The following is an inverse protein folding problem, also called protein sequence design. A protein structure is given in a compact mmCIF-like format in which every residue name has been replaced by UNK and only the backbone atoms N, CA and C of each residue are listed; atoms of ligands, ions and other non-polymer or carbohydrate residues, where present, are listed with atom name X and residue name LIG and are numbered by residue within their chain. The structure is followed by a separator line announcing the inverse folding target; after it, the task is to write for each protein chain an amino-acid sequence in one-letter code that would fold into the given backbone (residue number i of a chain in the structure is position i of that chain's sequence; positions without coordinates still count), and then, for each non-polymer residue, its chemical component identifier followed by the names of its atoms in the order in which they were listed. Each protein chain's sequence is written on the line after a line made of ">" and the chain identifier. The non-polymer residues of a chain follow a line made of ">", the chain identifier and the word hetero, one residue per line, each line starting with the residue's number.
data_IF_248600867794
#
_entry.id   IF_248600867794
#
_cell.length_a   1.000
_cell.length_b   1.000
_cell.length_c   1.000
_cell.angle_alpha   90.00
_cell.angle_beta   90.00
_cell.angle_gamma   90.00
#
_symmetry.space_group_name_H-M   'P 1'
#
loop_
_entity.id
_entity.type
_entity.pdbx_description
1 polymer ?
#
# COMPACT_ATOMS: atom_id res chain seq x y z
N UNK A 1 -2.05 -5.05 -24.28
CA UNK A 1 -2.18 -4.43 -25.92
C UNK A 1 -0.97 -4.34 -26.27
N UNK A 2 0.29 -3.39 -26.00
CA UNK A 2 1.37 -2.95 -26.58
C UNK A 2 1.97 -4.75 -27.13
N UNK A 3 2.31 -5.42 -26.00
CA UNK A 3 2.67 -6.98 -25.75
C UNK A 3 2.11 -7.43 -27.02
N UNK A 4 1.34 -7.57 -27.22
CA UNK A 4 0.96 -8.56 -28.66
C UNK A 4 0.54 -7.89 -29.57
N UNK A 5 0.82 -6.67 -29.69
CA UNK A 5 0.96 -5.91 -30.87
C UNK A 5 2.68 -5.82 -31.71
N UNK A 6 3.50 -6.34 -30.91
CA UNK A 6 4.76 -6.40 -31.00
C UNK A 6 5.14 -8.05 -31.76
N UNK A 7 3.98 -9.19 -31.19
CA UNK A 7 4.06 -10.22 -31.45
C UNK A 7 3.57 -10.68 -33.11
N UNK A 8 2.78 -9.81 -33.52
CA UNK A 8 2.40 -9.61 -34.81
C UNK A 8 3.10 -9.17 -36.07
N UNK A 9 4.38 -8.59 -35.57
CA UNK A 9 5.35 -7.48 -36.42
C UNK A 9 7.02 -8.30 -36.27
N UNK A 10 6.69 -8.96 -37.50
CA UNK A 10 8.32 -9.49 -37.85
C UNK A 10 9.31 -10.27 -37.00
N UNK A 11 10.20 -10.75 -37.32
CA UNK A 11 11.48 -11.60 -36.49
C UNK A 11 12.18 -10.30 -36.13
N UNK A 12 12.13 -9.62 -35.50
CA UNK A 12 12.89 -8.89 -34.82
C UNK A 12 13.49 -9.19 -33.32
N UNK A 13 14.47 -9.70 -32.88
CA UNK A 13 15.21 -9.63 -32.13
C UNK A 13 14.41 -9.05 -30.22
N UNK A 14 14.37 -7.75 -30.58
CA UNK A 14 14.20 -6.99 -29.65
C UNK A 14 12.57 -6.12 -29.61
N UNK A 15 12.46 -6.02 -28.42
CA UNK A 15 10.84 -4.51 -28.49
C UNK A 15 11.83 -3.41 -29.02
N UNK A 16 12.71 -2.77 -28.45
CA UNK A 16 13.37 -1.61 -27.75
C UNK A 16 14.16 -1.60 -28.55
N UNK A 17 14.35 -0.72 -29.89
CA UNK A 17 15.39 -0.13 -30.89
C UNK A 17 15.95 1.69 -30.51
N UNK A 18 17.34 1.43 -30.63
CA UNK A 18 18.07 2.90 -30.64
C UNK A 18 18.50 3.12 -32.23
N UNK A 19 19.22 4.36 -32.00
CA UNK A 19 19.16 4.96 -33.48
C UNK A 19 20.47 4.43 -34.06
N UNK A 20 21.26 3.22 -33.37
CA UNK A 20 22.45 2.42 -34.16
C UNK A 20 22.32 1.25 -34.18
N UNK A 21 21.04 0.11 -33.47
CA UNK A 21 20.83 -0.74 -33.26
C UNK A 21 19.50 -1.26 -32.02
N UNK A 22 20.22 -2.16 -31.13
CA UNK A 22 19.11 -2.41 -30.16
C UNK A 22 19.33 -1.69 -28.70
N UNK A 23 18.12 -1.11 -27.92
CA UNK A 23 18.75 -0.04 -26.69
C UNK A 23 19.24 -0.54 -25.84
N UNK A 24 20.50 0.29 -25.39
CA UNK A 24 21.35 -0.49 -24.71
C UNK A 24 20.85 0.34 -22.95
N UNK A 25 21.31 -0.34 -22.45
CA UNK A 25 20.91 -0.09 -20.98
C UNK A 25 21.30 1.71 -20.64
N UNK A 26 22.40 1.82 -21.45
CA UNK A 26 22.98 3.64 -21.07
C UNK A 26 21.87 4.06 -21.78
N UNK A 27 21.17 3.86 -22.87
CA UNK A 27 20.65 4.43 -23.32
C UNK A 27 19.54 4.82 -22.47
N UNK A 28 18.38 3.43 -22.45
CA UNK A 28 17.17 3.92 -21.55
C UNK A 28 17.40 4.66 -20.01
N UNK A 29 18.58 4.34 -19.55
CA UNK A 29 18.99 5.39 -18.53
C UNK A 29 18.85 6.83 -18.88
N UNK A 30 19.80 7.11 -19.97
CA UNK A 30 19.79 8.59 -20.53
C UNK A 30 18.51 9.20 -20.66
N UNK A 31 17.32 8.17 -21.31
CA UNK A 31 15.89 8.35 -21.77
C UNK A 31 15.27 9.13 -20.44
N UNK A 32 15.34 8.17 -19.89
CA UNK A 32 14.59 8.50 -18.43
C UNK A 32 15.37 9.62 -17.33
N UNK A 33 16.10 9.66 -17.45
CA UNK A 33 16.79 10.78 -16.75
C UNK A 33 16.70 11.72 -17.71
N UNK A 34 16.32 11.79 -18.62
CA UNK A 34 16.10 13.56 -19.60
C UNK A 34 14.45 14.11 -18.92
N UNK A 35 13.57 12.75 -19.64
CA UNK A 35 12.21 12.88 -19.18
C UNK A 35 11.81 13.68 -17.85
N UNK A 36 13.06 13.16 -16.88
CA UNK A 36 12.73 12.88 -15.52
C UNK A 36 13.15 14.69 -15.05
N UNK A 37 14.47 15.34 -15.99
CA UNK A 37 14.48 16.61 -15.82
C UNK A 37 13.39 17.57 -16.43
N UNK A 38 12.75 17.32 -17.64
CA UNK A 38 11.93 17.98 -18.43
C UNK A 38 10.34 18.17 -17.18
N UNK A 39 9.90 17.28 -16.60
CA UNK A 39 9.21 17.35 -15.75
C UNK A 39 9.48 18.18 -14.02
N UNK A 40 11.01 18.52 -14.26
CA UNK A 40 11.32 19.18 -13.14
C UNK A 40 11.76 17.98 -11.94
N UNK A 41 11.89 17.29 -12.12
CA UNK A 41 12.26 16.16 -11.08
C UNK A 41 14.02 16.30 -10.88
N UNK A 42 14.45 17.04 -10.10
CA UNK A 42 16.18 17.07 -9.79
C UNK A 42 16.65 16.42 -8.83
N UNK A 43 16.10 15.48 -7.91
CA UNK A 43 16.60 14.52 -7.13
C UNK A 43 17.39 13.93 -7.32
N UNK A 44 18.05 13.13 -6.62
CA UNK A 44 19.84 12.66 -6.03
C UNK A 44 19.31 11.29 -7.02
N UNK A 45 20.43 10.62 -7.78
CA UNK A 45 19.90 9.30 -8.69
C UNK A 45 18.82 9.56 -9.36
N UNK A 46 18.86 10.43 -10.44
CA UNK A 46 17.86 10.52 -11.42
C UNK A 46 17.83 9.25 -12.72
N UNK A 47 16.71 8.36 -12.68
CA UNK A 47 17.27 7.14 -13.40
C UNK A 47 16.18 6.07 -13.26
N UNK A 48 16.10 5.03 -13.77
CA UNK A 48 15.17 4.03 -13.89
C UNK A 48 14.96 3.33 -12.53
N UNK A 49 16.22 3.38 -11.81
CA UNK A 49 15.91 2.64 -10.41
C UNK A 49 14.82 3.38 -9.21
N UNK A 50 14.63 4.87 -9.61
CA UNK A 50 13.92 5.70 -8.90
C UNK A 50 12.50 5.06 -9.40
N UNK A 51 12.47 5.61 -10.85
CA UNK A 51 11.24 4.98 -11.26
C UNK A 51 10.54 3.39 -10.53
N UNK A 52 11.38 2.46 -10.24
CA UNK A 52 11.30 1.17 -10.01
C UNK A 52 10.96 1.53 -8.20
N UNK A 53 11.70 2.08 -7.52
CA UNK A 53 11.68 2.34 -6.34
C UNK A 53 9.80 3.06 -5.75
N UNK A 54 9.41 4.21 -6.70
CA UNK A 54 8.34 4.77 -6.90
C UNK A 54 7.20 3.82 -6.75
N UNK A 55 7.21 2.98 -7.78
CA UNK A 55 6.52 1.53 -7.94
C UNK A 55 6.10 0.31 -7.40
N UNK A 56 7.69 0.31 -6.36
CA UNK A 56 7.32 -0.20 -5.06
C UNK A 56 6.82 -0.31 -4.13
N UNK A 57 7.36 1.14 -3.70
CA UNK A 57 7.03 2.31 -2.20
C UNK A 57 5.24 2.21 -2.46
N UNK A 58 5.04 2.74 -4.07
CA UNK A 58 3.47 3.33 -4.52
C UNK A 58 2.38 1.67 -4.31
N UNK A 59 2.89 0.66 -5.00
CA UNK A 59 2.16 -0.81 -4.51
C UNK A 59 1.92 -1.50 -2.88
N UNK A 60 3.02 -0.72 -1.95
CA UNK A 60 2.68 -1.38 -0.75
C UNK A 60 1.69 -0.40 -0.11
N UNK A 61 2.19 1.07 -0.41
CA UNK A 61 1.17 2.21 0.21
C UNK A 61 -0.29 1.61 -0.26
N UNK A 62 -0.40 1.41 -1.39
CA UNK A 62 -1.94 0.54 -1.94
C UNK A 62 -2.37 -0.58 -1.79
N UNK A 63 -1.89 -1.13 -0.10
CA UNK A 63 -2.00 -2.53 0.54
C UNK A 63 -1.77 -3.36 -0.71
N UNK A 64 -0.95 -3.81 -1.69
CA UNK A 64 0.00 -4.61 -1.93
C UNK A 64 0.66 -5.79 -1.39
N UNK A 65 0.71 -6.95 -1.45
CA UNK A 65 1.36 -7.79 -0.43
C UNK A 65 3.18 -7.48 -1.06
N UNK A 66 3.68 -8.08 -0.21
CA UNK A 66 5.26 -8.03 -0.15
C UNK A 66 5.38 -9.46 -1.21
N UNK A 67 4.65 -10.15 -1.05
CA UNK A 67 5.18 -11.78 -1.62
C UNK A 67 4.60 -11.41 -3.47
N UNK A 68 3.96 -10.89 -3.81
CA UNK A 68 3.20 -10.61 -5.08
C UNK A 68 3.84 -9.32 -5.62
N UNK A 69 4.39 -8.33 -5.03
CA UNK A 69 5.33 -7.49 -5.17
C UNK A 69 6.65 -7.98 -5.76
N UNK A 70 7.31 -8.86 -4.41
CA UNK A 70 8.68 -9.56 -5.29
C UNK A 70 8.76 -10.28 -6.18
N UNK A 71 8.00 -11.19 -6.72
CA UNK A 71 7.57 -12.03 -7.91
C UNK A 71 7.05 -10.84 -8.97
N UNK A 72 6.62 -9.84 -9.18
CA UNK A 72 6.40 -9.13 -10.21
C UNK A 72 7.31 -8.42 -10.57
N UNK A 73 8.22 -8.14 -9.77
CA UNK A 73 9.36 -7.25 -9.81
C UNK A 73 11.15 -8.71 -10.31
N UNK A 74 10.57 -9.69 -10.16
CA UNK A 74 11.47 -10.70 -10.74
C UNK A 74 13.01 -10.22 -10.04
N UNK A 75 12.47 -10.29 -8.95
CA UNK A 75 14.13 -10.21 -7.67
C UNK A 75 14.42 -11.64 -7.38
N UNK A 76 15.40 -12.30 -7.74
CA UNK A 76 16.11 -13.03 -6.89
C UNK A 76 16.63 -13.28 -5.35
N UNK A 77 16.73 -11.91 -5.17
CA UNK A 77 17.21 -11.84 -3.67
C UNK A 77 15.70 -10.88 -2.80
N UNK A 78 15.48 -11.14 -2.08
CA UNK A 78 14.78 -10.20 -1.05
C UNK A 78 14.85 -9.23 -0.73
N UNK A 79 16.53 -9.08 -0.09
CA UNK A 79 16.79 -7.88 0.48
C UNK A 79 16.07 -6.79 -0.23
N UNK A 80 16.37 -6.39 -1.78
CA UNK A 80 15.74 -5.60 -2.37
C UNK A 80 14.14 -4.93 -2.03
N UNK A 81 13.65 -5.56 -1.97
CA UNK A 81 12.21 -5.71 -1.26
C UNK A 81 11.59 -5.45 0.09
N UNK A 82 13.06 -5.58 0.79
CA UNK A 82 12.52 -5.38 2.61
C UNK A 82 13.43 -4.01 2.33
N UNK A 83 13.86 -3.03 1.48
CA UNK A 83 13.99 -1.56 1.46
C UNK A 83 13.05 -0.94 1.76
N UNK A 84 11.68 -1.75 0.45
CA UNK A 84 10.58 -0.73 0.38
C UNK A 84 10.10 -0.89 1.10
N UNK A 85 9.64 -1.79 1.72
CA UNK A 85 8.97 -2.11 3.27
C UNK A 85 9.12 -0.92 4.03
N UNK A 86 10.28 -0.85 4.48
CA UNK A 86 11.28 -0.29 5.60
C UNK A 86 10.74 1.67 5.19
N UNK A 87 10.32 1.96 3.98
CA UNK A 87 10.25 3.21 3.15
C UNK A 87 8.61 3.31 2.96
N UNK A 88 7.63 1.98 3.29
CA UNK A 88 6.29 2.93 3.41
C UNK A 88 5.78 2.39 4.47
N UNK A 89 7.17 1.76 5.68
CA UNK A 89 6.31 1.66 7.30
C UNK A 89 6.01 3.20 7.86
N UNK A 90 6.11 3.83 7.72
CA UNK A 90 5.71 5.37 8.10
C UNK A 90 3.63 5.32 7.63
N UNK A 91 3.58 5.22 6.28
CA UNK A 91 2.27 5.21 5.80
C UNK A 91 1.81 3.83 5.79
N UNK A 92 2.19 2.70 5.78
CA UNK A 92 1.49 1.73 6.63
C UNK A 92 1.13 1.70 8.63
N UNK A 93 1.91 2.39 9.20
CA UNK A 93 1.59 2.61 10.40
C UNK A 93 0.59 3.31 10.79
N UNK A 94 0.55 4.68 9.17
CA UNK A 94 -0.52 5.70 9.56
C UNK A 94 -2.30 5.07 9.40
N UNK A 95 -1.84 4.01 8.42
CA UNK A 95 -3.55 3.44 7.84
C UNK A 95 -3.37 2.56 9.13
N UNK A 96 -2.65 1.73 9.55
CA UNK A 96 -2.99 0.71 10.72
C UNK A 96 -3.76 1.75 11.80
N UNK A 97 -3.02 2.95 12.34
CA UNK A 97 -3.60 3.78 12.59
C UNK A 97 -4.92 3.95 12.97
N UNK A 98 -5.35 4.23 10.94
CA UNK A 98 -6.81 4.89 11.49
C UNK A 98 -7.84 3.31 10.99
N UNK A 99 -7.16 2.49 10.58
CA UNK A 99 -8.18 1.38 10.49
C UNK A 99 -8.25 0.25 11.70
N UNK A 100 -7.24 0.30 12.71
CA UNK A 100 -6.99 -1.22 13.14
C UNK A 100 -8.24 -1.66 13.86
N UNK A 101 -8.83 -2.38 14.45
CA UNK A 101 -10.25 -3.07 15.24
C UNK A 101 -9.96 -2.95 16.42
N UNK A 102 -8.76 -3.11 17.25
CA UNK A 102 -9.02 -2.01 18.32
C UNK A 102 -9.35 -0.50 18.69
N UNK A 103 -9.22 0.40 17.43
CA UNK A 103 -9.88 1.55 17.85
C UNK A 103 -11.13 1.44 17.63
N UNK A 104 -11.91 0.76 16.87
CA UNK A 104 -13.31 0.44 17.46
C UNK A 104 -14.24 0.06 18.19
N UNK A 105 -12.65 -1.45 18.53
CA UNK A 105 -13.53 -2.00 19.84
C UNK A 105 -13.02 -0.74 21.20
N UNK A 106 -11.90 -0.06 21.22
CA UNK A 106 -12.01 1.17 22.07
C UNK A 106 -13.04 2.36 21.84
N UNK A 107 -13.12 2.83 20.72
CA UNK A 107 -14.21 3.26 20.75
C UNK A 107 -15.72 3.03 21.25
N UNK A 108 -16.09 1.74 20.89
CA UNK A 108 -17.62 0.97 21.46
C UNK A 108 -17.67 0.76 22.92
N UNK A 109 -15.85 0.31 23.61
CA UNK A 109 -15.77 0.22 24.81
C UNK A 109 -15.96 1.71 25.47
N UNK A 110 -15.43 2.60 25.17
CA UNK A 110 -15.54 4.14 25.59
C UNK A 110 -17.10 4.82 25.37
N UNK A 111 -17.62 4.38 24.13
CA UNK A 111 -19.36 4.44 24.30
C UNK A 111 -19.99 3.84 25.74
N UNK A 112 -19.76 2.47 25.39
CA UNK A 112 -20.04 2.11 26.57
C UNK A 112 -20.21 2.37 28.30
N UNK A 113 -18.94 2.73 28.12
CA UNK A 113 -18.43 3.32 29.35
C UNK A 113 -19.20 4.69 29.85
N UNK A 114 -19.93 5.24 28.77
CA UNK A 114 -20.39 7.02 28.86
C UNK A 114 -21.72 7.02 29.19
N UNK A 115 -22.25 5.60 28.85
CA UNK A 115 -23.70 5.14 29.38
C UNK A 115 -24.03 5.16 30.42
N UNK A 116 -23.28 5.06 31.48
CA UNK A 116 -24.09 4.63 32.48
C UNK A 116 -25.03 4.87 32.70
N UNK A 117 -26.05 6.09 32.83
CA UNK A 117 -27.21 6.24 33.08
C UNK A 117 -28.18 5.12 32.78
N UNK A 118 -27.83 4.62 31.36
CA UNK A 118 -28.68 3.93 31.04
C UNK A 118 -28.64 2.96 31.43
N UNK A 119 -27.43 2.28 31.38
CA UNK A 119 -27.35 0.82 32.51
C UNK A 119 -27.80 1.04 34.09
N UNK A 120 -28.09 2.34 34.65
CA UNK A 120 -28.36 2.22 35.84
C UNK A 120 -30.35 2.46 35.80
N UNK A 121 -30.83 2.89 34.71
CA UNK A 121 -31.94 3.00 34.60
C UNK A 121 -32.61 1.39 34.36
N UNK A 122 -31.69 0.54 33.77
CA UNK A 122 -32.21 -1.00 33.32
C UNK A 122 -32.00 -1.59 34.62
N UNK A 123 -30.66 -1.39 35.12
CA UNK A 123 -31.01 -2.06 36.76
C UNK A 123 -32.00 -1.58 37.95
N UNK A 124 -32.41 -0.19 37.54
CA UNK A 124 -33.52 0.22 38.59
C UNK A 124 -34.60 -0.86 37.69
N UNK A 125 -34.80 -0.66 36.61
CA UNK A 125 -35.79 -1.41 36.08
C UNK A 125 -36.36 -2.65 36.74
N UNK A 126 -35.04 -3.40 36.84
CA UNK A 126 -35.01 -5.11 36.79
C UNK A 126 -35.51 -5.11 38.31
N UNK A 127 -34.60 -4.12 39.12
CA UNK A 127 -35.16 -4.10 40.65
C UNK A 127 -36.30 -4.01 41.30
N UNK A 128 -36.89 -3.18 40.86
CA UNK A 128 -38.37 -2.79 40.78
C UNK A 128 -39.17 -3.58 40.58
N UNK A 129 -39.18 -4.55 39.29
CA UNK A 129 -39.80 -5.90 38.86
C UNK A 129 -39.62 -7.10 39.92
N UNK A 130 -38.68 -6.83 40.33
CA UNK A 130 -38.27 -8.13 41.27
C UNK A 130 -38.91 -8.06 42.74
N UNK A 131 -38.91 -6.60 42.72
CA UNK A 131 -39.63 -6.69 44.59
C UNK A 131 -41.24 -6.98 44.35
N UNK A 132 -41.94 -6.22 43.15
CA UNK A 132 -43.42 -6.87 42.94
C UNK A 132 -43.41 -7.88 42.62
N UNK A 133 -42.97 -8.92 42.42
CA UNK A 133 -42.67 -10.58 42.07
C UNK A 133 -42.63 -11.48 43.10
N UNK A 134 -42.12 -10.89 44.60
CA UNK A 134 -41.69 -11.51 45.83
C UNK A 134 -42.64 -11.27 46.88
N UNK A 135 -43.91 -10.51 46.57
CA UNK A 135 -45.26 -9.68 47.55
C UNK A 135 -46.36 -10.56 47.64
N UNK A 136 -46.11 -11.86 47.03
CA UNK A 136 -47.13 -12.76 46.82
C UNK A 136 -47.08 -14.26 47.47
#
# INVERSE_FOLDING_TARGET
>A
LLLLTIAEHGKQDYVFHGHKGPLTRHGVYRIVSTYMRKVGILMPKLGPCRIRHAFGKGYLVNGGDLRSLQQLMGHERITTTEEYADLAMPDIIAKHHQFTPLRAAHAAAQQSFLDKDQALKEVEAILTRKEANHGS
#
